data_IF_805062952498
#
_entry.id   IF_805062952498
#
_cell.length_a   1.000
_cell.length_b   1.000
_cell.length_c   1.000
_cell.angle_alpha   90.00
_cell.angle_beta   90.00
_cell.angle_gamma   90.00
#
_symmetry.space_group_name_H-M   'P 1'
#
loop_
_entity.id
_entity.type
_entity.pdbx_description
1 polymer ?
#
# COMPACT_ATOMS: atom_id res chain seq x y z
N UNK A 1 16.03 -8.82 11.74
CA UNK A 1 15.98 -7.61 12.67
C UNK A 1 15.55 -6.68 12.15
N UNK A 2 14.11 -5.78 12.74
CA UNK A 2 13.44 -5.16 12.02
C UNK A 2 13.88 -3.71 11.12
N UNK A 3 13.64 -3.02 10.22
CA UNK A 3 14.07 -1.96 10.02
C UNK A 3 12.74 -1.14 10.17
N UNK A 4 13.59 0.38 10.59
CA UNK A 4 12.91 1.41 10.76
C UNK A 4 12.72 2.51 9.91
N UNK A 5 11.59 2.64 9.50
CA UNK A 5 11.30 3.53 8.70
C UNK A 5 11.86 5.09 9.01
N UNK A 6 11.94 6.42 8.26
CA UNK A 6 12.34 7.40 8.69
C UNK A 6 11.23 8.50 7.94
N UNK A 7 10.71 8.26 7.00
CA UNK A 7 9.28 8.26 6.28
C UNK A 7 8.16 7.71 6.40
N UNK A 8 7.21 8.66 5.92
CA UNK A 8 5.67 7.47 6.15
C UNK A 8 5.43 6.77 5.09
N UNK A 9 6.15 7.31 3.70
CA UNK A 9 5.88 7.10 2.95
C UNK A 9 6.69 5.93 2.01
N UNK A 10 7.62 5.07 2.83
CA UNK A 10 8.46 4.36 2.60
C UNK A 10 7.58 2.90 3.34
N UNK A 11 6.54 3.58 4.10
CA UNK A 11 5.54 1.96 4.65
C UNK A 11 4.02 1.75 3.14
N UNK A 12 4.26 2.87 2.96
CA UNK A 12 3.15 2.65 1.29
C UNK A 12 3.65 1.42 0.55
N UNK A 13 2.25 0.49 0.50
CA UNK A 13 2.68 -0.90 -0.56
C UNK A 13 3.35 -2.28 0.22
N UNK A 14 4.21 -1.33 1.65
CA UNK A 14 4.91 -2.83 2.66
C UNK A 14 3.79 -3.64 3.59
N UNK A 15 2.21 -3.44 2.59
CA UNK A 15 1.36 -4.11 3.55
C UNK A 15 1.44 -6.05 3.62
N UNK A 16 1.27 -6.28 4.57
CA UNK A 16 1.31 -7.66 4.61
C UNK A 16 0.42 -8.44 4.18
N UNK A 17 0.58 -9.52 4.39
CA UNK A 17 -0.29 -11.00 3.30
C UNK A 17 -0.63 -12.00 4.15
N UNK A 18 -2.13 -12.36 4.54
CA UNK A 18 -2.40 -13.26 4.96
C UNK A 18 -2.93 -14.37 4.58
N UNK A 19 -3.10 -15.74 4.53
CA UNK A 19 -3.14 -16.85 4.04
C UNK A 19 -4.87 -17.04 4.86
N UNK A 20 -6.12 -17.57 3.81
CA UNK A 20 -7.28 -17.23 4.35
C UNK A 20 -7.42 -18.61 4.76
N UNK A 21 -7.25 -19.75 5.87
CA UNK A 21 -6.81 -20.87 6.07
C UNK A 21 -8.73 -21.25 6.47
N UNK A 22 -9.21 -20.43 7.04
CA UNK A 22 -10.74 -21.23 7.88
C UNK A 22 -11.62 -20.58 6.57
N UNK A 23 -11.63 -19.59 5.55
CA UNK A 23 -12.36 -19.49 4.27
C UNK A 23 -11.81 -20.77 3.33
N UNK A 24 -10.45 -21.35 3.66
CA UNK A 24 -10.03 -22.84 2.77
C UNK A 24 -11.34 -23.88 2.79
N UNK A 25 -10.67 -23.92 4.63
CA UNK A 25 -11.88 -25.40 5.00
C UNK A 25 -12.69 -25.08 4.88
N UNK A 26 -13.58 -24.10 5.46
CA UNK A 26 -15.04 -24.25 5.35
C UNK A 26 -15.60 -24.17 4.34
N UNK A 27 -14.80 -23.54 3.44
CA UNK A 27 -15.01 -23.76 1.86
C UNK A 27 -14.54 -25.48 0.89
N UNK A 28 -14.08 -26.12 1.80
CA UNK A 28 -13.38 -27.08 0.80
C UNK A 28 -12.54 -26.56 -0.51
N UNK A 29 -11.57 -25.70 -0.42
CA UNK A 29 -10.51 -24.78 -1.16
C UNK A 29 -9.34 -25.47 -1.33
N UNK A 30 -9.11 -26.23 -2.13
CA UNK A 30 -7.77 -26.94 -2.37
C UNK A 30 -6.32 -25.83 -2.69
N UNK A 31 -6.50 -25.11 -2.89
CA UNK A 31 -6.01 -23.60 -3.48
C UNK A 31 -5.44 -23.23 -2.12
N UNK A 32 -4.40 -22.33 -2.17
CA UNK A 32 -4.17 -21.77 -1.06
C UNK A 32 -4.50 -20.16 -1.50
N UNK A 33 -4.99 -19.80 -0.74
CA UNK A 33 -5.79 -18.06 -0.94
C UNK A 33 -4.94 -16.98 -0.23
N UNK A 34 -4.34 -16.12 -0.70
CA UNK A 34 -3.40 -14.73 0.18
C UNK A 34 -4.15 -13.91 -0.02
N UNK A 35 -4.61 -13.21 1.11
CA UNK A 35 -4.66 -11.98 0.60
C UNK A 35 -3.98 -10.77 0.96
N UNK A 36 -3.48 -9.82 0.56
CA UNK A 36 -2.81 -8.47 0.49
C UNK A 36 -3.44 -7.50 1.27
N UNK A 37 -3.50 -7.23 2.47
CA UNK A 37 -3.45 -6.29 3.56
C UNK A 37 -3.81 -4.74 3.09
N UNK A 38 -4.17 -4.50 1.94
CA UNK A 38 -3.83 -3.23 1.66
C UNK A 38 -4.78 -1.96 2.63
N UNK A 39 -5.47 -2.11 3.40
CA UNK A 39 -5.66 -1.58 4.64
C UNK A 39 -4.89 -1.05 5.85
N UNK A 40 -3.99 -2.07 5.54
CA UNK A 40 -2.39 -1.30 6.63
C UNK A 40 -1.74 -0.36 6.18
N UNK A 41 -1.82 0.29 4.97
CA UNK A 41 -1.06 1.30 4.28
C UNK A 41 -1.20 2.24 5.48
N UNK A 42 -0.46 3.41 5.33
CA UNK A 42 -0.40 4.32 6.07
C UNK A 42 -2.02 5.08 6.38
N UNK A 43 -2.48 5.34 5.14
CA UNK A 43 -3.67 6.13 5.60
C UNK A 43 -5.11 4.76 4.89
N UNK A 44 -4.09 3.85 4.99
CA UNK A 44 -5.70 2.60 4.83
C UNK A 44 -6.39 2.44 4.08
N UNK A 45 -5.41 2.33 2.94
CA UNK A 45 -6.31 1.40 1.55
C UNK A 45 -5.13 1.91 0.15
N UNK A 46 -6.02 0.81 -0.90
CA UNK A 46 -4.70 1.16 -1.98
C UNK A 46 -4.45 2.33 -2.56
N UNK A 47 -5.56 3.16 -2.51
CA UNK A 47 -5.14 4.68 -2.67
C UNK A 47 -4.02 5.23 -2.25
N UNK A 48 -3.38 5.00 -1.21
CA UNK A 48 -1.87 5.56 -0.48
C UNK A 48 -0.99 5.24 -1.92
N UNK A 49 -1.03 4.39 -2.69
CA UNK A 49 0.28 3.83 -3.54
C UNK A 49 -0.69 4.34 -4.99
N UNK A 50 -1.63 5.32 -5.21
CA UNK A 50 -2.06 5.85 -6.70
C UNK A 50 -1.81 7.35 -5.77
N UNK A 51 -2.08 7.62 -5.14
CA UNK A 51 -1.74 9.08 -4.89
C UNK A 51 -0.12 9.45 -4.57
N UNK A 52 0.59 8.58 -4.20
CA UNK A 52 2.17 8.55 -3.79
C UNK A 52 2.71 8.64 -5.33
N UNK A 53 2.40 7.93 -6.20
CA UNK A 53 2.95 7.93 -7.72
C UNK A 53 2.55 9.00 -8.54
N UNK A 54 1.26 9.44 -8.04
CA UNK A 54 0.78 10.06 -9.08
C UNK A 54 1.81 11.93 -8.26
N UNK A 55 2.13 12.06 -6.90
CA UNK A 55 2.66 13.15 -6.35
C UNK A 55 4.31 13.15 -7.15
N UNK A 56 4.98 11.83 -7.18
CA UNK A 56 6.13 11.21 -7.25
C UNK A 56 6.25 12.17 -8.73
N UNK A 57 5.33 11.27 -9.78
CA UNK A 57 5.43 11.81 -11.19
C UNK A 57 5.55 13.07 -11.14
N UNK A 58 4.19 14.07 -10.59
CA UNK A 58 4.07 15.42 -10.67
C UNK A 58 5.57 16.34 -10.56
N UNK A 59 5.94 15.79 -9.30
CA UNK A 59 7.45 16.32 -9.11
C UNK A 59 8.24 15.96 -10.19
N UNK A 60 8.71 14.82 -10.74
CA UNK A 60 9.61 14.33 -11.61
C UNK A 60 9.27 15.15 -13.07
N UNK A 61 8.51 15.32 -13.49
CA UNK A 61 7.68 15.74 -14.81
C UNK A 61 7.56 17.63 -14.67
N UNK A 62 7.99 18.31 -13.08
CA UNK A 62 8.69 19.67 -13.08
C UNK A 62 6.66 20.47 -12.87
N UNK A 63 5.44 19.57 -12.65
CA UNK A 63 4.32 20.01 -12.53
C UNK A 63 3.99 20.37 -11.40
N UNK A 64 4.34 19.86 -10.45
CA UNK A 64 4.26 20.27 -8.72
C UNK A 64 6.02 20.46 -8.44
N UNK A 65 5.93 21.58 -7.40
CA UNK A 65 6.57 22.35 -7.40
C UNK A 65 6.68 22.82 -5.26
N UNK A 66 7.51 23.31 -4.78
CA UNK A 66 6.55 23.84 -3.23
C UNK A 66 5.77 25.27 -3.46
N UNK A 67 5.68 25.41 -4.59
CA UNK A 67 4.38 26.39 -4.15
C UNK A 67 2.90 25.81 -4.88
N UNK A 68 3.18 24.72 -4.94
CA UNK A 68 1.90 23.75 -5.93
C UNK A 68 0.83 23.78 -4.84
N UNK A 69 -0.22 23.89 -4.53
CA UNK A 69 -1.41 23.41 -3.79
C UNK A 69 -2.14 22.67 -4.54
N UNK A 70 -2.29 21.68 -3.67
CA UNK A 70 -3.32 20.20 -4.43
C UNK A 70 -4.47 20.62 -3.15
N UNK A 71 -5.39 20.32 -4.22
CA UNK A 71 -6.48 20.66 -3.90
C UNK A 71 -7.44 19.35 -3.54
#
# INVERSE_FOLDING_TARGET
MAEIAKQITELIGRTPMLQLCNFQEDNNVSANIIAKLEYFNPLGSVKDRVAYAMIEDGIKQGKINKDTVII
#
